data_IF_929233878859
#
_entry.id   IF_929233878859
#
_cell.length_a   1.000
_cell.length_b   1.000
_cell.length_c   1.000
_cell.angle_alpha   90.00
_cell.angle_beta   90.00
_cell.angle_gamma   90.00
#
_symmetry.space_group_name_H-M   'P 1'
#
loop_
_entity.id
_entity.type
_entity.pdbx_description
1 polymer ?
#
# COMPACT_ATOMS: atom_id res chain seq x y z
N UNK A 1 -6.06 -30.93 -12.20
CA UNK A 1 -5.63 -31.73 -10.92
C UNK A 1 -4.74 -32.70 -11.42
N UNK A 2 -4.07 -33.51 -10.42
CA UNK A 2 -3.39 -34.52 -10.52
C UNK A 2 -3.74 -36.01 -10.93
N UNK A 3 -4.34 -35.98 -12.24
CA UNK A 3 -5.08 -37.40 -12.97
C UNK A 3 -4.08 -38.50 -12.37
N UNK A 4 -2.74 -38.55 -12.42
CA UNK A 4 -2.19 -39.41 -11.88
C UNK A 4 -2.04 -39.96 -10.71
N UNK A 5 -2.10 -39.15 -9.83
CA UNK A 5 -2.00 -39.39 -8.52
C UNK A 5 -2.84 -38.50 -7.70
N UNK A 6 -4.12 -39.11 -7.54
CA UNK A 6 -5.67 -37.93 -7.14
C UNK A 6 -5.14 -38.11 -5.38
N UNK A 7 -5.24 -37.62 -4.81
CA UNK A 7 -5.36 -37.10 -3.11
C UNK A 7 -6.47 -38.26 -2.78
N UNK A 8 -6.17 -39.45 -1.65
CA UNK A 8 -6.93 -40.24 -0.53
C UNK A 8 -7.61 -39.68 0.19
N UNK A 9 -8.57 -39.18 0.07
CA UNK A 9 -9.82 -38.07 0.78
C UNK A 9 -10.96 -38.80 1.62
N UNK A 10 -10.66 -40.26 1.91
CA UNK A 10 -11.54 -41.02 2.43
C UNK A 10 -11.83 -40.90 4.24
N UNK A 11 -11.20 -40.19 4.76
CA UNK A 11 -11.23 -39.79 6.48
C UNK A 11 -12.02 -38.31 6.56
N UNK A 12 -12.35 -37.45 7.41
CA UNK A 12 -12.52 -35.99 7.62
C UNK A 12 -10.22 -35.55 8.35
N UNK A 13 -10.03 -36.48 8.63
CA UNK A 13 -8.69 -36.06 8.83
C UNK A 13 -7.62 -35.76 7.53
N UNK A 14 -8.00 -37.05 7.03
CA UNK A 14 -6.70 -36.43 5.38
C UNK A 14 -7.84 -35.58 5.17
N UNK A 15 -8.58 -35.20 4.79
CA UNK A 15 -9.55 -34.26 3.95
C UNK A 15 -9.47 -32.97 4.84
N UNK A 16 -9.00 -32.93 6.06
CA UNK A 16 -8.77 -31.86 6.83
C UNK A 16 -7.04 -31.52 6.60
N UNK A 17 -6.64 -32.73 6.23
CA UNK A 17 -4.68 -32.22 6.58
C UNK A 17 -4.76 -31.90 4.84
N UNK A 18 -5.79 -32.45 3.83
CA UNK A 18 -5.22 -32.38 2.50
C UNK A 18 -5.77 -30.58 2.26
N UNK A 19 -7.13 -29.67 2.67
CA UNK A 19 -7.10 -28.86 2.78
C UNK A 19 -6.42 -27.56 3.16
N UNK A 20 -5.46 -28.26 4.53
CA UNK A 20 -4.38 -27.34 5.31
C UNK A 20 -3.27 -27.22 4.04
N UNK A 21 -3.01 -28.48 3.73
CA UNK A 21 -1.65 -28.27 2.47
C UNK A 21 -2.78 -27.49 1.17
N UNK A 22 -3.46 -27.89 0.94
CA UNK A 22 -3.97 -26.97 -0.76
C UNK A 22 -3.81 -25.55 -0.20
N UNK A 23 -4.32 -24.84 1.05
CA UNK A 23 -4.54 -23.45 1.25
C UNK A 23 -3.83 -22.76 1.85
N UNK A 24 -2.56 -23.83 2.57
CA UNK A 24 -1.20 -23.29 2.80
C UNK A 24 -0.16 -22.85 1.54
N UNK A 25 -0.76 -23.64 0.27
CA UNK A 25 0.37 -24.10 -0.70
C UNK A 25 -0.32 -22.93 -1.60
N UNK A 26 -0.98 -22.28 -1.97
CA UNK A 26 -1.76 -21.60 -2.75
C UNK A 26 -1.05 -20.14 -1.94
N UNK A 27 -0.72 -18.67 -2.96
CA UNK A 27 -0.95 -17.78 -2.87
C UNK A 27 -1.17 -16.44 -3.94
N UNK A 28 -1.89 -15.49 -3.50
CA UNK A 28 -2.10 -14.37 -3.93
C UNK A 28 -0.89 -13.37 -4.25
N UNK A 29 -1.41 -12.56 -4.43
CA UNK A 29 -0.79 -10.86 -4.69
C UNK A 29 -0.24 -10.31 -3.15
N UNK A 30 -0.73 -10.84 -2.14
CA UNK A 30 -0.85 -10.21 -0.43
C UNK A 30 -0.28 -11.65 0.30
N UNK A 31 0.21 -12.68 -0.07
CA UNK A 31 0.97 -13.74 0.36
C UNK A 31 -0.20 -14.82 0.06
N UNK A 32 0.02 -16.04 1.57
CA UNK A 32 -0.22 -17.10 1.23
C UNK A 32 -1.84 -17.22 2.03
N UNK A 33 -2.66 -17.83 1.79
CA UNK A 33 -3.96 -18.26 2.42
C UNK A 33 -3.56 -19.16 4.09
N UNK A 34 -3.81 -18.97 5.18
CA UNK A 34 -3.89 -19.59 5.69
C UNK A 34 -4.72 -20.06 7.06
N UNK A 35 -5.38 -20.89 6.74
CA UNK A 35 -6.41 -21.74 7.94
C UNK A 35 -5.45 -21.06 9.33
N UNK A 36 -6.86 -21.12 10.04
CA UNK A 36 -6.69 -20.72 11.77
C UNK A 36 -7.46 -21.19 12.31
N UNK A 37 -6.87 -22.37 13.58
CA UNK A 37 -7.42 -22.83 14.69
C UNK A 37 -7.87 -21.73 15.88
N UNK A 38 -6.84 -21.46 16.02
CA UNK A 38 -6.93 -20.28 17.51
C UNK A 38 -6.09 -19.21 16.94
N UNK A 39 -5.98 -17.70 17.90
CA UNK A 39 -5.31 -17.03 17.75
C UNK A 39 -3.76 -16.95 17.99
N UNK A 40 -3.30 -17.81 18.29
CA UNK A 40 -1.43 -18.11 18.06
C UNK A 40 -1.53 -18.63 17.23
N UNK A 41 -2.22 -19.04 15.93
CA UNK A 41 -1.87 -19.65 14.91
C UNK A 41 -1.12 -18.03 13.63
N UNK A 42 -1.57 -17.13 14.19
CA UNK A 42 -1.98 -15.67 13.37
C UNK A 42 -0.49 -14.97 14.01
N UNK A 43 0.13 -14.84 12.86
CA UNK A 43 1.94 -13.74 13.10
C UNK A 43 1.22 -12.08 13.24
N UNK A 44 1.66 -12.24 14.72
CA UNK A 44 1.17 -10.51 14.87
C UNK A 44 2.48 -9.97 14.72
N UNK A 45 2.65 -8.80 14.27
CA UNK A 45 3.58 -7.82 14.13
C UNK A 45 4.37 -7.41 15.68
N UNK A 46 5.08 -7.01 15.89
CA UNK A 46 5.58 -6.83 17.05
C UNK A 46 5.20 -5.32 18.17
N UNK A 47 4.47 -4.49 17.37
CA UNK A 47 3.16 -3.97 18.10
C UNK A 47 2.07 -3.73 17.56
N UNK A 48 0.77 -4.28 18.22
CA UNK A 48 -0.40 -4.40 17.90
C UNK A 48 -1.25 -4.37 18.96
N UNK A 49 -2.41 -3.54 18.79
CA UNK A 49 -3.24 -2.30 19.58
C UNK A 49 -4.08 -4.18 20.32
N UNK A 50 -4.22 -3.80 21.68
CA UNK A 50 -4.31 -4.97 22.83
C UNK A 50 -5.71 -4.74 22.79
N UNK A 51 -6.31 -4.02 21.86
CA UNK A 51 -7.91 -4.68 21.80
C UNK A 51 -7.92 -5.56 20.48
N UNK A 52 -7.08 -5.26 19.90
CA UNK A 52 -6.75 -5.90 18.23
C UNK A 52 -7.18 -7.09 18.73
N UNK A 53 -6.17 -7.93 19.24
CA UNK A 53 -6.24 -9.27 19.61
C UNK A 53 -7.35 -9.87 20.53
N UNK A 54 -7.85 -9.26 21.00
CA UNK A 54 -9.01 -9.80 21.89
C UNK A 54 -10.12 -9.68 21.04
N UNK A 55 -10.09 -8.91 20.31
CA UNK A 55 -11.43 -8.89 19.20
C UNK A 55 -11.54 -9.70 17.85
N UNK A 56 -9.96 -10.16 17.64
CA UNK A 56 -9.84 -11.68 16.97
C UNK A 56 -10.35 -12.83 17.36
N UNK A 57 -9.94 -13.22 18.83
CA UNK A 57 -9.95 -14.13 19.37
C UNK A 57 -11.42 -14.78 19.60
N UNK A 58 -12.18 -13.72 19.58
CA UNK A 58 -13.36 -14.44 19.26
C UNK A 58 -14.40 -14.55 18.10
N UNK A 59 -13.63 -14.18 17.09
CA UNK A 59 -13.76 -14.65 15.87
C UNK A 59 -13.63 -16.01 14.90
N UNK A 60 -11.59 -16.27 15.50
CA UNK A 60 -11.52 -17.59 15.12
C UNK A 60 -12.39 -18.75 15.53
N UNK A 61 -13.16 -19.47 14.42
CA UNK A 61 -13.38 -20.70 14.31
C UNK A 61 -12.34 -21.91 13.86
N UNK A 62 -12.22 -23.12 14.39
CA UNK A 62 -11.32 -23.80 14.02
C UNK A 62 -11.95 -24.72 12.54
N UNK A 63 -11.12 -24.82 12.04
CA UNK A 63 -11.15 -25.58 10.56
C UNK A 63 -12.60 -27.24 11.23
N UNK A 64 -13.35 -27.11 10.70
CA UNK A 64 -14.34 -28.23 11.07
C UNK A 64 -14.63 -28.69 9.68
N UNK A 65 -14.86 -30.44 9.23
CA UNK A 65 -14.79 -31.15 8.15
C UNK A 65 -16.29 -31.66 8.15
N UNK A 66 -16.95 -32.18 7.36
CA UNK A 66 -18.17 -33.06 7.13
C UNK A 66 -17.96 -33.41 6.20
N UNK A 67 -18.27 -34.71 6.18
CA UNK A 67 -18.84 -35.48 4.65
C UNK A 67 -19.76 -35.07 4.21
N UNK A 68 -19.95 -34.72 2.92
CA UNK A 68 -21.34 -34.42 2.12
C UNK A 68 -21.92 -35.51 1.82
N UNK A 69 -23.23 -36.05 1.76
CA UNK A 69 -24.32 -36.92 1.06
C UNK A 69 -23.81 -37.30 -0.16
N UNK A 70 -22.89 -36.34 -0.82
CA UNK A 70 -22.56 -36.77 -1.93
C UNK A 70 -21.22 -37.36 -2.76
N UNK A 71 -20.88 -38.13 -0.90
CA UNK A 71 -19.77 -38.14 -0.69
C UNK A 71 -18.07 -37.41 -1.12
N UNK A 72 -18.74 -35.90 -1.24
CA UNK A 72 -17.47 -34.70 -1.24
C UNK A 72 -17.39 -34.74 0.59
N UNK A 73 -16.57 -33.52 0.50
CA UNK A 73 -16.03 -32.81 2.23
C UNK A 73 -16.83 -31.32 1.98
N UNK A 74 -17.65 -30.62 3.17
CA UNK A 74 -17.90 -29.53 3.12
C UNK A 74 -16.71 -29.44 4.19
N UNK A 75 -16.29 -28.00 4.28
CA UNK A 75 -15.41 -27.50 5.61
C UNK A 75 -15.93 -26.07 5.82
N UNK A 76 -16.09 -25.66 6.92
CA UNK A 76 -16.24 -24.22 7.64
C UNK A 76 -14.70 -24.12 8.32
N UNK A 77 -14.35 -22.49 8.17
CA UNK A 77 -13.05 -22.39 8.88
C UNK A 77 -13.05 -20.49 8.98
N UNK A 78 -11.76 -20.71 9.82
CA UNK A 78 -11.39 -18.81 9.94
C UNK A 78 -10.28 -19.30 8.36
N UNK A 79 -9.78 -18.00 7.74
CA UNK A 79 -8.28 -17.91 7.10
C UNK A 79 -8.27 -16.69 7.20
N UNK A 80 -6.77 -16.45 7.46
CA UNK A 80 -5.68 -15.42 7.37
C UNK A 80 -5.72 -15.08 6.18
N UNK A 81 -5.85 -13.99 5.05
CA UNK A 81 -4.85 -13.62 4.02
C UNK A 81 -5.01 -12.04 3.61
N UNK A 82 -3.66 -11.55 3.18
CA UNK A 82 -3.25 -10.33 3.63
C UNK A 82 -3.23 -9.93 5.09
N UNK A 83 -3.57 -8.81 5.48
CA UNK A 83 -3.88 -8.32 6.48
C UNK A 83 -6.05 -8.28 7.36
N UNK A 84 -5.68 -9.83 6.80
CA UNK A 84 -7.79 -9.71 7.26
C UNK A 84 -7.77 -11.02 6.97
N UNK A 85 -8.96 -11.32 8.24
CA UNK A 85 -9.44 -12.95 8.80
C UNK A 85 -10.65 -12.90 7.98
N UNK A 86 -10.99 -14.37 7.65
CA UNK A 86 -12.26 -13.97 6.87
C UNK A 86 -13.00 -15.73 7.14
N UNK A 87 -14.32 -15.58 7.28
CA UNK A 87 -15.18 -16.81 7.35
C UNK A 87 -15.32 -17.45 5.90
N UNK A 88 -14.69 -18.47 5.83
CA UNK A 88 -14.70 -19.60 4.90
C UNK A 88 -16.09 -20.62 4.63
N UNK A 89 -16.00 -20.64 3.78
CA UNK A 89 -16.90 -22.66 3.40
C UNK A 89 -16.24 -23.19 2.16
N UNK A 90 -15.68 -24.07 2.31
CA UNK A 90 -14.57 -24.77 1.27
C UNK A 90 -15.19 -26.26 0.87
N UNK A 91 -15.64 -25.99 -0.45
CA UNK A 91 -16.19 -27.84 -0.87
C UNK A 91 -15.10 -28.62 -1.13
N UNK A 92 -14.29 -29.33 -0.75
CA UNK A 92 -13.54 -30.44 -1.35
C UNK A 92 -14.27 -31.77 -1.91
N UNK A 93 -13.88 -31.57 -3.34
CA UNK A 93 -14.30 -33.23 -4.19
C UNK A 93 -13.46 -34.23 -4.14
N UNK A 94 -14.30 -34.84 -4.37
CA UNK A 94 -12.94 -36.25 -4.12
C UNK A 94 -11.66 -36.49 -5.13
N UNK A 95 -11.93 -35.98 -6.15
CA UNK A 95 -10.74 -35.82 -7.47
C UNK A 95 -9.53 -34.41 -6.75
N UNK A 96 -9.77 -34.36 -5.35
CA UNK A 96 -8.58 -33.09 -4.74
C UNK A 96 -8.95 -31.57 -5.46
N UNK A 97 -10.38 -31.35 -5.95
CA UNK A 97 -11.00 -29.94 -6.08
C UNK A 97 -11.53 -29.01 -4.79
N UNK A 98 -10.92 -27.89 -4.46
CA UNK A 98 -10.84 -26.88 -3.61
C UNK A 98 -12.06 -25.68 -4.51
N UNK A 99 -13.14 -25.79 -3.75
CA UNK A 99 -14.03 -24.46 -4.43
C UNK A 99 -14.22 -24.01 -2.96
N UNK A 100 -14.21 -22.60 -2.88
CA UNK A 100 -14.46 -21.70 -2.14
C UNK A 100 -15.92 -20.74 -1.79
N UNK A 101 -16.93 -21.09 -1.40
CA UNK A 101 -18.09 -21.06 -1.72
C UNK A 101 -18.84 -19.48 -0.73
N UNK A 102 -18.15 -19.64 0.16
CA UNK A 102 -18.25 -18.23 0.75
C UNK A 102 -16.61 -17.69 1.42
N UNK A 103 -17.04 -16.38 1.70
CA UNK A 103 -15.46 -15.49 1.88
C UNK A 103 -16.05 -14.27 2.71
N UNK A 104 -16.90 -13.87 4.02
CA UNK A 104 -17.30 -12.98 4.89
C UNK A 104 -15.71 -12.44 5.33
N UNK A 105 -15.43 -11.13 5.42
CA UNK A 105 -14.67 -10.82 5.98
C UNK A 105 -15.15 -10.66 7.56
N UNK A 106 -14.45 -10.99 8.36
CA UNK A 106 -14.88 -10.69 10.16
C UNK A 106 -13.55 -9.47 10.48
N UNK A 107 -12.55 -9.41 10.61
CA UNK A 107 -12.33 -8.77 10.35
C UNK A 107 -10.55 -7.81 9.65
N UNK A 108 -10.44 -6.99 9.60
CA UNK A 108 -9.45 -6.05 8.28
C UNK A 108 -8.38 -5.06 8.93
N UNK A 109 -7.88 -4.60 8.43
CA UNK A 109 -6.73 -3.74 8.97
C UNK A 109 -5.36 -4.00 9.87
N UNK A 110 -5.72 -5.70 9.61
CA UNK A 110 -4.97 -5.94 11.25
C UNK A 110 -3.20 -6.45 10.99
N UNK A 111 -2.43 -5.62 12.55
CA UNK A 111 -1.26 -5.86 12.64
C UNK A 111 -0.69 -7.15 12.57
N UNK A 112 -0.51 -7.67 11.69
CA UNK A 112 -0.11 -9.22 11.00
C UNK A 112 1.08 -8.97 10.24
N UNK A 113 2.18 -10.14 10.14
CA UNK A 113 2.66 -10.49 9.45
C UNK A 113 1.77 -11.29 8.43
N UNK A 114 2.51 -11.71 6.68
CA UNK A 114 1.72 -12.67 5.85
C UNK A 114 3.15 -13.11 5.69
N UNK A 115 2.87 -14.69 5.15
CA UNK A 115 3.74 -15.64 4.65
C UNK A 115 3.85 -15.59 3.11
N UNK A 116 4.61 -15.58 2.35
CA UNK A 116 4.72 -15.48 0.90
C UNK A 116 6.00 -16.82 0.55
N UNK A 117 6.17 -17.16 -0.97
CA UNK A 117 7.00 -17.91 -1.41
C UNK A 117 7.65 -16.69 -1.95
N UNK A 118 8.77 -17.12 -1.42
CA UNK A 118 10.09 -16.41 -2.73
C UNK A 118 11.11 -17.50 -2.93
N UNK A 119 11.04 -17.17 -4.34
CA UNK A 119 11.85 -18.83 -4.73
C UNK A 119 11.31 -19.66 -4.31
N UNK A 120 10.07 -20.56 -4.17
CA UNK A 120 10.00 -22.01 -3.10
C UNK A 120 10.21 -21.63 -1.75
N UNK A 121 10.71 -20.83 -1.13
CA UNK A 121 11.04 -20.52 0.33
C UNK A 121 9.75 -19.67 0.74
N UNK A 122 8.85 -19.68 2.21
CA UNK A 122 8.19 -19.58 2.92
C UNK A 122 9.54 -18.14 3.47
N UNK A 123 8.93 -17.35 3.44
CA UNK A 123 9.08 -15.92 4.26
C UNK A 123 8.16 -15.36 4.91
N UNK A 124 8.04 -14.78 6.25
CA UNK A 124 7.22 -14.23 6.93
C UNK A 124 7.69 -12.67 6.76
N UNK A 125 6.96 -11.54 6.33
CA UNK A 125 7.52 -10.48 5.95
C UNK A 125 5.95 -9.40 6.46
N UNK A 126 5.92 -8.34 6.21
CA UNK A 126 4.77 -6.88 6.20
C UNK A 126 3.76 -7.26 5.04
N UNK A 127 3.00 -6.85 4.76
CA UNK A 127 2.42 -6.96 3.76
C UNK A 127 2.90 -5.99 3.16
N UNK A 128 3.31 -4.95 3.36
CA UNK A 128 3.94 -3.77 2.49
C UNK A 128 5.41 -4.38 1.96
N UNK A 129 5.94 -4.78 2.47
CA UNK A 129 7.18 -5.74 1.43
C UNK A 129 6.58 -6.94 0.59
N UNK A 130 5.74 -7.73 1.01
CA UNK A 130 5.16 -9.00 0.04
C UNK A 130 4.68 -8.09 -1.08
N UNK A 131 3.91 -6.87 -0.94
CA UNK A 131 3.62 -6.02 -2.53
C UNK A 131 4.82 -5.80 -2.56
N UNK A 132 5.62 -5.11 -2.22
CA UNK A 132 6.57 -4.66 -3.36
C UNK A 132 7.69 -5.41 -3.81
N UNK A 133 7.91 -6.57 -3.06
CA UNK A 133 8.22 -7.59 -3.92
C UNK A 133 7.58 -8.41 -4.77
N UNK A 134 6.17 -9.09 -5.36
CA UNK A 134 4.78 -9.15 -6.02
C UNK A 134 5.06 -8.06 -7.13
N UNK A 135 5.08 -6.81 -6.89
CA UNK A 135 5.09 -5.38 -7.59
C UNK A 135 6.64 -5.55 -8.44
N UNK A 136 7.77 -5.91 -8.17
CA UNK A 136 8.62 -6.24 -8.78
C UNK A 136 8.86 -7.17 -9.62
N UNK A 137 8.34 -8.68 -9.29
CA UNK A 137 8.13 -9.81 -10.23
C UNK A 137 7.09 -9.09 -11.36
N UNK A 138 6.42 -8.81 -11.42
CA UNK A 138 5.47 -7.93 -12.43
C UNK A 138 6.03 -7.09 -13.27
N UNK A 139 6.99 -6.00 -12.74
CA UNK A 139 7.39 -5.14 -13.64
C UNK A 139 9.19 -6.48 -14.52
N UNK A 140 9.64 -7.25 -13.86
CA UNK A 140 10.36 -8.11 -14.10
C UNK A 140 9.92 -8.85 -15.00
N UNK A 141 8.48 -9.30 -15.42
CA UNK A 141 7.82 -9.91 -16.33
C UNK A 141 7.02 -9.50 -18.01
N UNK A 142 6.76 -8.09 -16.79
CA UNK A 142 6.33 -7.10 -17.99
C UNK A 142 6.64 -5.73 -17.02
N UNK A 143 7.95 -4.99 -17.94
CA UNK A 143 8.52 -3.50 -17.79
C UNK A 143 7.16 -2.58 -17.75
N UNK A 144 6.69 -2.75 -18.85
CA UNK A 144 5.63 -2.10 -18.56
C UNK A 144 4.34 -2.25 -18.46
N UNK A 145 4.22 -2.88 -17.56
CA UNK A 145 2.85 -2.79 -16.71
C UNK A 145 2.71 -1.74 -15.69
N UNK A 146 1.55 -0.68 -16.41
CA UNK A 146 1.05 0.38 -15.85
C UNK A 146 0.12 0.40 -14.28
N UNK A 147 -0.31 -0.79 -13.50
CA UNK A 147 -0.40 -0.62 -12.41
C UNK A 147 0.67 -0.69 -11.68
N UNK A 148 1.99 -1.96 -11.92
CA UNK A 148 2.99 -2.25 -11.33
C UNK A 148 3.62 -0.71 -11.44
N UNK A 149 3.85 -0.47 -12.31
CA UNK A 149 4.27 0.89 -12.05
C UNK A 149 4.35 1.68 -11.06
N UNK A 150 2.62 2.25 -11.57
CA UNK A 150 2.58 3.40 -11.23
C UNK A 150 2.03 2.93 -9.52
N UNK A 151 1.87 1.71 -9.05
CA UNK A 151 2.36 1.55 -7.56
C UNK A 151 3.75 1.44 -7.08
N UNK A 152 4.59 1.20 -7.64
CA UNK A 152 6.14 0.61 -7.01
C UNK A 152 6.31 1.99 -6.36
N UNK A 153 6.18 3.36 -6.41
CA UNK A 153 7.08 4.44 -5.86
C UNK A 153 6.11 4.87 -4.36
N UNK A 154 4.93 4.95 -4.51
CA UNK A 154 4.22 4.73 -3.13
C UNK A 154 4.54 3.18 -2.30
N UNK A 155 4.84 2.64 -2.68
CA UNK A 155 5.63 0.99 -1.74
C UNK A 155 7.06 1.45 -1.19
N UNK A 156 7.59 1.83 -2.26
CA UNK A 156 8.86 2.07 -1.44
C UNK A 156 8.78 3.54 -0.55
N UNK A 157 8.17 4.45 -0.90
CA UNK A 157 7.99 5.65 0.19
C UNK A 157 7.42 5.06 1.59
N UNK A 158 6.38 4.33 1.61
CA UNK A 158 6.00 3.39 2.80
C UNK A 158 6.86 2.65 3.57
N UNK A 159 7.97 2.28 2.78
CA UNK A 159 8.96 1.35 3.37
C UNK A 159 9.86 2.67 3.76
N UNK A 160 9.78 3.61 3.45
CA UNK A 160 11.11 4.38 3.91
C UNK A 160 11.83 4.64 2.68
N UNK A 161 12.03 3.67 2.02
CA UNK A 161 13.01 3.61 1.05
C UNK A 161 12.91 4.72 -0.21
N UNK A 162 13.23 5.60 0.24
CA UNK A 162 13.33 7.21 -0.50
C UNK A 162 14.15 7.47 -1.85
N UNK A 163 15.29 6.91 -1.75
CA UNK A 163 15.70 6.84 -3.00
C UNK A 163 15.21 5.78 -4.41
N UNK A 164 14.75 4.59 -3.84
CA UNK A 164 14.05 3.82 -4.81
C UNK A 164 12.68 4.55 -5.14
N UNK A 165 11.83 5.45 -4.11
CA UNK A 165 10.67 5.56 -4.47
C UNK A 165 10.80 6.88 -5.27
N UNK A 166 12.37 7.77 -5.13
CA UNK A 166 12.53 8.43 -6.40
C UNK A 166 12.54 8.22 -7.82
N UNK A 167 13.16 7.27 -8.02
CA UNK A 167 14.03 6.06 -8.92
C UNK A 167 12.39 6.05 -9.91
N UNK A 168 11.37 4.88 -8.77
CA UNK A 168 10.09 4.08 -9.29
C UNK A 168 9.71 5.22 -10.20
N UNK A 169 9.49 6.64 -9.18
CA UNK A 169 8.21 7.69 -9.71
C UNK A 169 8.99 8.16 -10.27
N UNK A 170 10.28 8.31 -10.76
CA UNK A 170 10.78 8.58 -12.44
C UNK A 170 10.10 8.36 -13.40
N UNK A 171 10.52 6.96 -13.37
CA UNK A 171 10.37 5.67 -14.40
C UNK A 171 8.55 5.85 -14.35
N UNK A 172 8.15 6.27 -13.19
CA UNK A 172 6.51 6.63 -13.57
C UNK A 172 6.21 7.25 -14.23
N UNK A 173 7.14 8.73 -14.21
CA UNK A 173 6.42 9.78 -14.97
C UNK A 173 7.15 9.87 -16.84
N UNK A 174 8.07 8.88 -16.57
CA UNK A 174 8.20 8.73 -17.74
C UNK A 174 7.54 8.02 -18.77
N UNK A 175 6.95 6.75 -18.20
CA UNK A 175 6.00 6.05 -18.28
C UNK A 175 4.78 6.87 -18.88
N UNK A 176 4.31 7.74 -18.01
CA UNK A 176 3.08 8.19 -18.56
C UNK A 176 3.37 8.96 -19.54
N UNK A 177 4.16 9.70 -19.65
CA UNK A 177 4.87 10.89 -20.71
C UNK A 177 4.40 10.08 -21.37
N UNK A 178 5.08 8.90 -21.82
CA UNK A 178 5.10 7.72 -23.40
C UNK A 178 3.23 7.62 -23.67
N UNK A 179 2.74 7.47 -22.52
CA UNK A 179 1.27 7.10 -22.98
C UNK A 179 0.80 8.49 -23.12
N UNK A 180 0.71 9.29 -23.32
CA UNK A 180 0.52 10.53 -23.14
C UNK A 180 0.18 11.21 -24.64
N UNK A 181 1.22 10.86 -25.46
CA UNK A 181 1.28 10.52 -26.69
C UNK A 181 -0.08 10.31 -27.76
N UNK A 182 -0.75 9.08 -26.94
CA UNK A 182 -1.63 7.89 -27.09
C UNK A 182 -3.18 8.75 -26.68
N UNK A 183 -3.02 8.62 -25.47
CA UNK A 183 -4.04 8.81 -24.37
C UNK A 183 -3.99 10.23 -23.49
N UNK A 184 -4.32 11.63 -24.34
CA UNK A 184 -4.72 12.91 -24.15
C UNK A 184 -4.80 13.00 -22.27
N UNK A 185 -5.74 12.26 -21.92
CA UNK A 185 -6.26 11.92 -20.82
C UNK A 185 -5.47 11.28 -19.42
N UNK A 186 -3.72 10.69 -20.13
CA UNK A 186 -3.01 10.31 -18.91
C UNK A 186 -2.13 12.01 -19.30
N UNK A 187 -2.17 12.53 -19.81
CA UNK A 187 -1.34 13.99 -19.55
C UNK A 187 -2.02 14.87 -18.37
N UNK A 188 -3.40 14.94 -18.43
CA UNK A 188 -4.11 15.29 -16.87
C UNK A 188 -3.31 14.44 -15.90
N UNK A 189 -3.00 13.64 -15.36
CA UNK A 189 -2.50 13.09 -14.62
C UNK A 189 -1.18 13.77 -14.04
N UNK A 190 -0.59 14.00 -14.82
CA UNK A 190 0.78 14.39 -14.93
C UNK A 190 1.40 15.29 -13.94
N UNK A 191 -0.05 16.59 -13.67
CA UNK A 191 0.51 17.30 -12.32
C UNK A 191 0.55 16.88 -11.04
N UNK A 192 -0.52 15.70 -10.77
CA UNK A 192 -0.52 15.02 -9.32
C UNK A 192 1.00 13.88 -9.14
N UNK A 193 1.17 13.34 -10.25
CA UNK A 193 2.67 12.61 -10.35
C UNK A 193 4.07 13.58 -10.01
N UNK A 194 3.78 14.24 -10.79
CA UNK A 194 5.18 15.36 -10.51
C UNK A 194 4.79 16.02 -9.23
N UNK A 195 3.89 16.55 -8.67
CA UNK A 195 3.58 16.76 -7.20
C UNK A 195 4.09 15.19 -6.38
N UNK A 196 3.87 14.06 -6.63
CA UNK A 196 4.36 12.50 -6.13
C UNK A 196 5.53 12.94 -5.93
N UNK A 197 6.34 12.95 -7.11
CA UNK A 197 7.77 13.15 -7.12
C UNK A 197 8.54 14.08 -6.35
N UNK A 198 7.92 15.03 -6.38
CA UNK A 198 8.55 16.32 -5.68
C UNK A 198 8.27 15.89 -3.91
N UNK A 199 7.50 15.07 -3.53
CA UNK A 199 7.13 14.94 -2.14
C UNK A 199 7.92 14.04 -1.99
N UNK A 200 8.53 12.82 -2.88
CA UNK A 200 9.63 11.72 -2.55
C UNK A 200 10.81 12.09 -2.04
N UNK A 201 11.34 13.01 -3.09
CA UNK A 201 12.42 13.94 -3.60
C UNK A 201 12.76 14.67 -1.95
N UNK A 202 11.95 14.91 -1.48
CA UNK A 202 12.24 16.22 -0.26
C UNK A 202 12.20 15.16 1.16
N UNK A 203 11.58 13.93 0.88
CA UNK A 203 12.31 12.90 2.02
C UNK A 203 13.55 12.31 1.50
N UNK A 204 13.49 12.34 0.20
CA UNK A 204 15.20 11.87 -0.18
C UNK A 204 16.49 12.84 -0.22
N UNK A 205 16.11 14.20 0.60
CA UNK A 205 17.01 15.48 0.70
C UNK A 205 17.08 15.94 -0.73
N UNK A 206 16.68 15.37 -1.59
CA UNK A 206 16.87 15.90 -3.03
C UNK A 206 15.74 17.43 -3.20
N UNK A 207 16.60 18.51 -2.63
CA UNK A 207 15.77 19.88 -2.49
C UNK A 207 16.04 20.08 -4.17
N UNK A 208 17.05 20.00 -4.54
CA UNK A 208 16.49 20.53 -5.71
C UNK A 208 16.23 19.82 -6.97
N UNK A 209 16.14 18.70 -6.91
CA UNK A 209 15.30 17.60 -7.63
C UNK A 209 13.62 17.87 -7.30
N UNK A 210 13.63 18.20 -5.93
CA UNK A 210 12.05 18.23 -5.62
C UNK A 210 11.94 19.71 -6.16
N UNK A 211 12.51 20.81 -6.15
CA UNK A 211 12.04 22.30 -6.87
C UNK A 211 12.10 21.69 -8.36
N UNK A 212 12.70 21.40 -9.28
CA UNK A 212 12.90 21.29 -10.78
C UNK A 212 11.54 20.17 -11.07
N UNK A 213 11.34 19.08 -10.10
CA UNK A 213 10.17 18.59 -10.59
C UNK A 213 8.66 19.07 -10.25
N UNK A 214 8.80 19.75 -9.26
CA UNK A 214 7.28 20.73 -9.04
C UNK A 214 7.22 22.15 -10.19
N UNK A 215 8.46 22.73 -11.06
CA UNK A 215 8.71 23.59 -11.95
C UNK A 215 7.73 23.21 -12.98
N UNK A 216 8.55 21.49 -12.93
CA UNK A 216 7.82 20.98 -14.17
C UNK A 216 6.85 20.37 -14.59
N UNK A 217 6.23 20.06 -13.49
CA UNK A 217 4.37 20.13 -13.45
C UNK A 217 3.74 21.18 -13.75
N UNK A 218 4.29 22.44 -12.78
CA UNK A 218 4.15 23.62 -12.97
C UNK A 218 3.31 24.40 -14.43
N UNK A 219 4.66 23.87 -15.52
CA UNK A 219 4.47 23.87 -16.72
C UNK A 219 3.36 23.39 -17.59
N UNK A 220 2.85 22.38 -16.92
CA UNK A 220 1.96 21.18 -17.77
C UNK A 220 0.13 22.61 -16.73
N UNK A 221 0.14 22.68 -15.80
CA UNK A 221 -0.71 22.98 -15.34
C UNK A 221 -0.50 24.17 -13.87
N UNK A 222 -0.71 25.60 -13.94
CA UNK A 222 0.09 26.80 -13.51
C UNK A 222 -0.99 26.73 -11.88
N UNK A 223 -2.28 26.17 -12.44
CA UNK A 223 -3.26 26.43 -11.18
C UNK A 223 -3.69 25.32 -10.58
N UNK A 224 -2.28 24.41 -10.50
CA UNK A 224 -2.86 23.33 -9.76
C UNK A 224 -1.93 23.25 -8.69
N UNK A 225 -2.24 23.86 -7.67
CA UNK A 225 -1.71 24.15 -6.41
C UNK A 225 -0.82 23.47 -5.56
N UNK A 226 -1.48 22.00 -5.66
CA UNK A 226 -0.41 21.14 -4.72
C UNK A 226 0.90 20.99 -5.57
N UNK A 227 1.50 21.64 -6.30
CA UNK A 227 2.89 21.25 -7.31
C UNK A 227 3.23 23.06 -5.87
N UNK A 228 2.93 23.31 -5.65
CA UNK A 228 3.22 24.69 -4.87
C UNK A 228 3.67 24.68 -3.67
N UNK A 229 2.89 23.24 -2.94
CA UNK A 229 3.62 23.19 -1.40
C UNK A 229 5.38 22.84 -1.79
N UNK A 230 5.33 21.56 -2.41
CA UNK A 230 6.61 21.13 -2.40
C UNK A 230 7.69 22.12 -3.17
N UNK A 231 7.68 23.01 -4.04
CA UNK A 231 8.18 24.07 -4.76
C UNK A 231 8.52 25.01 -3.61
N UNK A 232 7.70 25.60 -2.26
CA UNK A 232 7.94 26.02 -1.24
C UNK A 232 8.74 25.28 -0.24
N UNK A 233 8.64 24.38 -0.36
CA UNK A 233 9.13 23.49 0.19
C UNK A 233 10.83 22.93 0.27
N UNK A 234 10.58 22.90 -1.06
CA UNK A 234 12.47 22.67 -1.78
C UNK A 234 12.95 23.88 -1.61
N UNK A 235 12.93 25.45 -2.20
CA UNK A 235 13.03 26.20 -2.05
C UNK A 235 13.29 27.04 -0.69
N UNK A 236 12.80 26.75 0.66
CA UNK A 236 12.97 26.72 2.19
C UNK A 236 14.39 26.13 2.51
N UNK A 237 13.89 24.54 2.25
CA UNK A 237 15.23 23.49 2.35
C UNK A 237 16.66 24.01 1.72
N UNK A 238 16.56 24.68 0.50
CA UNK A 238 17.73 25.28 -1.10
C UNK A 238 18.39 26.37 0.50
N UNK A 239 17.55 27.09 1.22
CA UNK A 239 17.74 28.21 1.97
C UNK A 239 17.74 29.89 1.23
N UNK A 240 16.58 29.60 0.31
CA UNK A 240 16.09 30.63 -0.57
C UNK A 240 14.33 31.00 0.13
N UNK A 241 14.48 31.40 1.41
CA UNK A 241 13.82 31.38 2.37
C UNK A 241 12.85 32.61 2.26
N UNK A 242 13.23 33.62 1.61
CA UNK A 242 12.20 34.73 0.88
C UNK A 242 11.23 34.57 -0.34
N UNK A 243 11.84 33.68 -1.00
CA UNK A 243 11.16 33.04 -2.43
C UNK A 243 9.93 31.84 -1.65
N UNK A 244 10.52 30.94 -0.65
CA UNK A 244 9.48 30.12 -0.45
C UNK A 244 8.28 30.87 0.44
N UNK A 245 8.96 31.99 1.55
CA UNK A 245 7.70 32.56 1.90
C UNK A 245 6.81 33.31 1.46
N UNK A 246 6.93 34.08 0.32
CA UNK A 246 6.34 34.35 -0.32
C UNK A 246 5.27 33.59 -1.31
N UNK A 247 5.64 32.26 -1.50
CA UNK A 247 4.36 31.46 -2.19
C UNK A 247 3.64 31.00 -0.55
N UNK A 248 4.19 30.80 0.32
CA UNK A 248 3.26 30.35 1.47
C UNK A 248 2.30 31.46 1.85
N UNK A 249 2.43 32.33 1.35
CA UNK A 249 1.63 33.25 1.67
C UNK A 249 0.31 33.89 0.81
N UNK A 250 1.13 34.02 -0.60
CA UNK A 250 0.41 33.39 -1.58
C UNK A 250 -0.96 33.27 -2.02
N UNK A 251 -1.07 31.84 -1.40
CA UNK A 251 -2.05 30.81 -1.87
C UNK A 251 -2.73 30.80 -0.29
N UNK A 252 -2.29 31.55 0.84
CA UNK A 252 -3.33 31.40 2.10
C UNK A 252 -4.73 31.60 1.98
N UNK A 253 -5.09 30.88 2.71
CA UNK A 253 -6.79 30.49 2.13
C UNK A 253 -7.52 29.75 1.17
N UNK A 254 -6.70 29.79 0.12
CA UNK A 254 -7.32 29.06 -0.92
C UNK A 254 -7.52 27.62 -0.49
N UNK A 255 -8.20 27.18 -1.09
CA UNK A 255 -8.74 25.02 -1.29
C UNK A 255 -7.60 24.75 -1.92
N UNK A 256 -7.25 23.82 -1.38
CA UNK A 256 -6.14 22.26 -2.10
C UNK A 256 -7.19 21.91 -3.39
N UNK A 257 -7.75 22.15 -3.93
CA UNK A 257 -8.60 21.58 -5.15
C UNK A 257 -10.56 21.52 -5.10
N UNK A 258 -11.22 21.41 -5.80
CA UNK A 258 -12.00 22.17 -6.34
C UNK A 258 -13.02 20.94 -5.46
N UNK A 259 -13.10 20.02 -5.02
CA UNK A 259 -13.92 19.30 -3.88
C UNK A 259 -13.10 19.00 -2.94
N UNK A 260 -11.86 19.83 -2.39
CA UNK A 260 -11.17 19.55 -0.72
C UNK A 260 -11.70 21.01 -0.01
N UNK A 261 -12.35 20.34 1.16
CA UNK A 261 -12.04 21.29 2.62
C UNK A 261 -10.66 21.96 3.08
N UNK A 262 -9.89 21.06 2.86
CA UNK A 262 -8.77 21.16 3.18
C UNK A 262 -8.20 22.60 2.59
N UNK A 263 -7.79 23.42 3.16
CA UNK A 263 -7.17 24.61 3.42
C UNK A 263 -5.24 24.53 3.33
N UNK A 264 -5.07 25.52 1.89
CA UNK A 264 -3.21 25.29 1.81
C UNK A 264 -2.45 25.58 3.19
N UNK A 265 -2.91 26.25 4.06
CA UNK A 265 -2.19 26.20 4.81
C UNK A 265 -2.05 25.29 6.00
N UNK A 266 -3.66 24.43 5.52
CA UNK A 266 -3.56 23.20 6.65
C UNK A 266 -3.13 22.21 6.10
N UNK A 267 -2.29 22.31 4.73
CA UNK A 267 -1.32 21.17 4.03
C UNK A 267 -0.02 21.23 4.13
N UNK A 268 0.42 22.79 4.13
CA UNK A 268 1.72 22.48 4.87
C UNK A 268 1.99 22.34 6.03
N UNK A 269 1.28 22.74 7.28
CA UNK A 269 1.81 22.56 8.08
C UNK A 269 1.16 20.96 8.63
N UNK A 270 0.64 20.37 7.84
CA UNK A 270 1.07 18.88 8.07
C UNK A 270 2.30 18.21 7.35
N UNK A 271 2.52 18.96 5.83
CA UNK A 271 3.42 18.66 5.53
C UNK A 271 4.69 18.76 6.31
N UNK A 272 4.99 19.65 7.03
CA UNK A 272 6.13 20.10 8.32
C UNK A 272 6.12 19.02 9.13
N UNK A 273 5.05 18.84 9.34
CA UNK A 273 4.86 17.66 10.78
C UNK A 273 5.14 16.83 10.04
N UNK A 274 5.16 15.89 8.62
CA UNK A 274 5.45 14.82 7.96
C UNK A 274 7.43 14.85 8.00
N UNK A 275 7.61 16.04 7.46
CA UNK A 275 9.15 16.25 7.22
C UNK A 275 9.45 16.05 8.45
N UNK A 276 9.36 16.84 9.51
CA UNK A 276 10.16 16.91 11.19
C UNK A 276 10.22 15.49 11.57
N UNK A 277 8.75 14.67 11.68
CA UNK A 277 8.97 13.45 11.97
C UNK A 277 10.77 12.51 11.54
N UNK A 278 11.23 12.83 9.87
CA UNK A 278 11.84 11.98 9.42
C UNK A 278 13.29 13.13 9.81
N UNK A 279 13.23 13.81 10.66
CA UNK A 279 13.83 15.30 11.02
C UNK A 279 14.83 15.70 9.86
N UNK A 280 14.01 16.29 8.99
CA UNK A 280 13.80 17.14 7.75
C UNK A 280 13.72 18.46 8.79
N UNK A 281 14.19 19.47 8.85
CA UNK A 281 13.91 20.37 9.50
C UNK A 281 14.73 21.79 9.01
N UNK A 282 13.86 22.83 9.27
CA UNK A 282 14.88 23.83 9.08
C UNK A 282 14.31 25.31 10.05
N UNK A 283 15.47 25.94 10.54
CA UNK A 283 15.07 27.06 11.47
C UNK A 283 13.50 27.97 11.35
N UNK A 284 13.62 28.49 9.71
CA UNK A 284 12.01 28.83 9.56
C UNK A 284 10.98 28.27 9.27
N UNK A 285 10.50 26.94 9.60
CA UNK A 285 9.85 26.12 9.81
C UNK A 285 8.56 26.75 10.62
N UNK A 286 9.35 27.02 11.50
CA UNK A 286 8.77 27.05 12.76
C UNK A 286 8.16 28.84 12.27
N UNK A 287 8.68 29.68 12.08
CA UNK A 287 8.24 31.04 11.82
C UNK A 287 7.07 30.85 11.10
N UNK A 288 7.44 30.34 9.64
CA UNK A 288 6.44 30.16 8.38
C UNK A 288 4.90 29.61 9.48
N UNK A 289 5.14 28.45 10.12
CA UNK A 289 3.93 27.91 10.57
C UNK A 289 3.28 29.13 11.79
N UNK A 290 4.03 29.93 12.67
CA UNK A 290 3.23 31.04 13.15
C UNK A 290 2.63 32.05 12.32
N UNK A 291 2.62 32.81 11.24
CA UNK A 291 2.81 33.44 10.22
C UNK A 291 1.39 32.78 9.61
N UNK A 292 1.32 31.16 9.33
CA UNK A 292 0.15 30.62 8.26
C UNK A 292 -1.13 30.81 9.33
N UNK A 293 -1.10 30.68 10.60
CA UNK A 293 -1.73 30.29 11.97
C UNK A 293 -2.36 31.91 12.61
N UNK A 294 -2.06 33.14 12.45
CA UNK A 294 -2.41 34.60 12.83
C UNK A 294 -2.95 35.04 12.48
N UNK A 295 -3.90 34.98 11.11
CA UNK A 295 -4.93 35.28 10.65
C UNK A 295 -5.98 34.34 10.52
N UNK A 296 -5.97 33.45 10.93
CA UNK A 296 -7.39 32.77 11.21
C UNK A 296 -8.54 33.41 12.05
N UNK A 297 -8.92 34.68 11.96
CA UNK A 297 -10.00 35.36 12.04
C UNK A 297 -11.31 35.48 11.22
#
# INVERSE_FOLDING_TARGET
MNEKFPPKLDTPELASAYLRFFVGAIQGDEGRFMLLDRLDDIRWRSRVPPKQRSDVAKKIGPLVVEMTPGGGWQAIGTIQYSNALFATRLALRRDGSVEMNEDEPLATNLAVLVECFVNGIRIMQTLEEARLANTREKLKLNPNDSQALGRLPRLCYDLKRWKEAVEAQQQWVEFVHQQSEKDPKMSERLPGIYTSLGWYQLFARDFAGALASSEAGRRLDESYLPLDTNRAHALLFLGRTQEAEAIYLQHRGQKMGANSDKKWEESILEDFKALEKEHITHPEMTRIQKLLKVESK
#
